data_IF_632403964761
#
_entry.id   IF_632403964761
#
_cell.length_a   1.000
_cell.length_b   1.000
_cell.length_c   1.000
_cell.angle_alpha   90.00
_cell.angle_beta   90.00
_cell.angle_gamma   90.00
#
_symmetry.space_group_name_H-M   'P 1'
#
loop_
_entity.id
_entity.type
_entity.pdbx_description
1 polymer ?
#
# COMPACT_ATOMS: atom_id res chain seq x y z
N UNK A 1 -10.12 -12.55 2.73
CA UNK A 1 -8.94 -12.70 0.95
C UNK A 1 -8.78 -11.57 0.60
N UNK A 2 -7.40 -11.85 0.20
CA UNK A 2 -6.07 -10.82 -0.10
C UNK A 2 -6.19 -10.56 -1.75
N UNK A 3 -6.37 -9.98 -2.33
CA UNK A 3 -6.27 -9.67 -3.65
C UNK A 3 -5.73 -8.28 -4.06
N UNK A 4 -5.62 -8.49 -5.31
CA UNK A 4 -5.33 -6.48 -5.86
C UNK A 4 -6.65 -6.05 -6.34
N UNK A 5 -6.80 -4.88 -5.91
CA UNK A 5 -8.24 -4.02 -6.32
C UNK A 5 -7.96 -3.86 -7.61
N UNK A 6 -9.30 -3.75 -8.44
CA UNK A 6 -8.97 -3.29 -9.92
C UNK A 6 -9.00 -2.17 -10.00
N UNK A 7 -8.90 -1.34 -11.06
CA UNK A 7 -9.19 0.40 -11.02
C UNK A 7 -10.10 0.86 -10.66
N UNK A 8 -11.30 -0.16 -10.86
CA UNK A 8 -12.49 0.90 -10.51
C UNK A 8 -12.94 0.67 -9.41
N UNK A 9 -12.18 -0.02 -8.74
CA UNK A 9 -12.38 -0.76 -7.43
C UNK A 9 -12.03 0.51 -6.32
N UNK A 10 -10.96 1.00 -6.51
CA UNK A 10 -9.31 1.59 -5.74
C UNK A 10 -11.03 2.67 -4.94
N UNK A 11 -11.75 3.36 -5.35
CA UNK A 11 -12.15 4.04 -4.68
C UNK A 11 -12.82 3.61 -3.23
N UNK A 12 -13.41 2.85 -3.24
CA UNK A 12 -13.57 1.85 -2.14
C UNK A 12 -12.64 2.03 -0.88
N UNK A 13 -11.09 2.17 -1.24
CA UNK A 13 -10.76 2.81 0.24
C UNK A 13 -10.68 4.35 1.06
N UNK A 14 -11.16 4.50 0.54
CA UNK A 14 -11.21 6.19 0.99
C UNK A 14 -11.28 6.17 2.10
N UNK A 15 -12.37 5.26 2.82
CA UNK A 15 -12.68 5.30 4.47
C UNK A 15 -12.17 4.93 4.97
N UNK A 16 -11.04 3.64 4.82
CA UNK A 16 -10.02 3.59 6.01
C UNK A 16 -9.04 4.28 5.46
N UNK A 17 -8.67 4.86 4.31
CA UNK A 17 -7.67 5.89 4.22
C UNK A 17 -7.95 7.03 5.31
N UNK A 18 -9.37 7.87 5.22
CA UNK A 18 -9.53 8.95 6.07
C UNK A 18 -9.59 8.55 7.61
N UNK A 19 -9.62 6.87 8.08
CA UNK A 19 -9.81 6.64 9.10
C UNK A 19 -8.71 6.60 9.80
N UNK A 20 -7.25 6.15 8.81
CA UNK A 20 -6.02 5.87 8.99
C UNK A 20 -5.09 7.09 9.27
N UNK A 21 -5.67 8.06 8.69
CA UNK A 21 -4.31 9.23 7.91
C UNK A 21 -5.63 10.58 8.02
N UNK A 22 -5.94 10.33 9.14
CA UNK A 22 -7.24 12.26 9.72
C UNK A 22 -6.21 12.91 9.11
N UNK A 23 -5.37 13.48 9.25
CA UNK A 23 -4.49 14.77 9.40
C UNK A 23 -4.71 14.81 7.74
N UNK A 24 -4.16 14.15 6.97
CA UNK A 24 -4.98 14.62 5.47
C UNK A 24 -5.70 15.23 4.85
N UNK A 25 -5.62 16.30 4.12
CA UNK A 25 -6.33 17.26 3.84
C UNK A 25 -7.38 16.51 2.58
N UNK A 26 -8.70 17.27 2.82
CA UNK A 26 -9.90 16.56 1.14
C UNK A 26 -9.01 16.74 0.45
N UNK A 27 -8.38 18.09 -0.22
CA UNK A 27 -7.72 18.28 -1.30
C UNK A 27 -6.68 17.03 -2.00
N UNK A 28 -6.16 16.77 -0.70
CA UNK A 28 -4.37 15.78 -0.99
C UNK A 28 -5.71 14.53 -1.30
N UNK A 29 -6.71 13.91 -0.43
CA UNK A 29 -7.06 12.81 -0.37
C UNK A 29 -7.36 12.93 -1.73
N UNK A 30 -8.68 14.20 -2.90
CA UNK A 30 -8.56 14.28 -4.07
C UNK A 30 -7.79 14.10 -4.63
N UNK A 31 -6.85 14.41 -4.66
CA UNK A 31 -5.15 14.29 -5.47
C UNK A 31 -5.13 13.21 -5.36
N UNK A 32 -4.87 12.67 -4.60
CA UNK A 32 -4.33 11.42 -4.67
C UNK A 32 -5.17 10.04 -4.94
N UNK A 33 -6.54 10.38 -5.16
CA UNK A 33 -7.36 8.68 -5.15
C UNK A 33 -7.72 9.38 -7.47
N UNK A 34 -7.26 10.73 -7.31
CA UNK A 34 -7.94 10.84 -8.55
C UNK A 34 -6.55 10.90 -9.19
N UNK A 35 -5.17 11.01 -9.26
CA UNK A 35 -4.12 10.67 -9.99
C UNK A 35 -2.93 10.00 -9.45
N UNK A 36 -3.00 9.49 -8.13
CA UNK A 36 -1.77 8.48 -7.88
C UNK A 36 -2.71 6.97 -8.20
N UNK A 37 -3.77 7.16 -7.86
CA UNK A 37 -4.82 5.69 -7.77
C UNK A 37 -4.89 5.19 -9.46
N UNK A 38 -4.27 5.88 -10.27
CA UNK A 38 -4.69 5.14 -11.62
C UNK A 38 -3.53 4.18 -12.02
N UNK A 39 -2.35 4.68 -11.54
CA UNK A 39 -1.29 3.77 -11.93
C UNK A 39 -0.72 3.14 -10.88
N UNK A 40 -1.10 2.66 -9.46
CA UNK A 40 -0.87 2.03 -8.76
C UNK A 40 -1.26 0.92 -8.66
N UNK A 41 -0.85 -0.17 -7.51
CA UNK A 41 -1.50 -1.64 -7.38
C UNK A 41 -1.66 -1.45 -6.07
N UNK A 42 -2.75 -1.77 -5.85
CA UNK A 42 -3.47 -1.91 -4.41
C UNK A 42 -3.64 -3.48 -3.76
N UNK A 43 -3.32 -3.54 -2.61
CA UNK A 43 -3.29 -4.57 -2.18
C UNK A 43 -4.10 -4.72 -0.60
N UNK A 44 -5.48 -5.60 -1.06
CA UNK A 44 -6.56 -5.48 0.19
C UNK A 44 -6.34 -6.86 0.93
N UNK A 45 -7.29 -6.89 2.26
CA UNK A 45 -7.91 -7.53 2.79
C UNK A 45 -9.47 -7.50 2.75
N UNK A 46 -10.20 -8.38 2.25
CA UNK A 46 -11.63 -8.01 2.63
C UNK A 46 -12.18 -9.36 3.25
N UNK A 47 -13.01 -8.85 4.09
CA UNK A 47 -13.55 -10.01 4.82
C UNK A 47 -15.12 -9.10 4.92
N UNK A 48 -15.82 -10.06 4.35
CA UNK A 48 -17.49 -9.93 3.97
C UNK A 48 -18.05 -8.56 3.74
N UNK A 49 -17.31 -8.92 2.69
CA UNK A 49 -17.38 -7.31 1.76
C UNK A 49 -16.71 -6.22 1.58
N UNK A 50 -15.75 -6.22 2.70
CA UNK A 50 -15.14 -4.94 3.81
C UNK A 50 -13.92 -4.73 3.01
N UNK A 51 -13.26 -3.49 3.29
CA UNK A 51 -11.48 -3.67 3.03
C UNK A 51 -11.58 -3.36 4.17
N UNK A 52 -10.52 -4.19 5.09
CA UNK A 52 -10.22 -4.18 6.47
C UNK A 52 -9.43 -3.74 6.50
N UNK A 53 -8.08 -4.48 5.67
CA UNK A 53 -6.48 -3.52 5.20
C UNK A 53 -6.02 -3.52 4.28
N UNK A 54 -5.33 -2.28 3.82
CA UNK A 54 -4.88 -2.60 2.73
C UNK A 54 -3.24 -1.52 2.33
N UNK A 55 -2.72 -1.90 1.13
CA UNK A 55 -1.26 -1.15 1.23
C UNK A 55 -1.32 -0.79 -0.51
N UNK A 56 -0.85 0.52 -0.73
CA UNK A 56 -0.62 0.96 -2.01
C UNK A 56 0.83 0.82 -2.65
N UNK A 57 1.22 0.27 -3.72
CA UNK A 57 2.49 -0.04 -4.30
C UNK A 57 2.47 1.10 -5.45
N UNK A 58 3.04 2.71 -4.93
CA UNK A 58 3.29 3.50 -6.04
C UNK A 58 4.44 3.26 -6.97
N UNK A 59 4.79 3.00 -8.42
CA UNK A 59 5.55 2.97 -9.13
C UNK A 59 6.58 3.99 -9.04
N UNK A 60 7.49 4.67 -9.01
CA UNK A 60 8.61 5.38 -9.01
C UNK A 60 9.51 5.07 -10.08
N UNK A 61 10.19 5.83 -10.97
CA UNK A 61 11.99 5.61 -11.41
C UNK A 61 12.55 6.28 -10.36
N UNK A 62 13.66 5.61 -10.54
CA UNK A 62 14.85 5.88 -9.97
C UNK A 62 16.19 5.91 -10.36
N UNK A 63 16.65 6.61 -10.04
CA UNK A 63 18.16 6.82 -11.34
C UNK A 63 19.38 6.84 -10.56
N UNK A 64 19.86 5.69 -10.63
CA UNK A 64 21.35 5.05 -9.42
C UNK A 64 22.52 4.97 -10.59
N UNK A 65 23.70 5.61 -10.20
CA UNK A 65 24.89 5.28 -11.55
C UNK A 65 24.65 5.17 -12.29
N UNK A 66 23.93 6.30 -13.09
CA UNK A 66 23.12 6.28 -14.46
C UNK A 66 22.39 5.50 -15.15
N UNK A 67 21.90 4.83 -14.35
CA UNK A 67 21.10 3.50 -14.33
C UNK A 67 19.64 3.80 -14.28
N UNK A 68 18.48 3.71 -14.84
CA UNK A 68 17.14 3.92 -14.51
C UNK A 68 16.78 2.46 -13.46
N UNK A 69 15.78 2.76 -12.56
CA UNK A 69 15.14 1.50 -12.02
C UNK A 69 13.93 1.82 -11.86
N UNK A 70 12.87 0.89 -12.42
CA UNK A 70 11.42 1.41 -11.44
C UNK A 70 11.44 0.57 -10.45
N UNK A 71 10.57 0.57 -9.29
CA UNK A 71 10.56 0.07 -7.91
C UNK A 71 9.22 0.59 -7.68
N UNK A 72 8.30 0.72 -6.52
CA UNK A 72 7.42 0.54 -5.97
C UNK A 72 7.66 1.25 -5.07
N UNK A 73 7.26 2.58 -4.64
CA UNK A 73 7.35 3.11 -2.91
C UNK A 73 5.98 3.15 -2.02
N UNK A 74 5.79 2.42 -0.88
CA UNK A 74 4.93 1.91 -0.33
C UNK A 74 4.54 2.74 0.16
N UNK A 75 2.84 3.10 0.44
CA UNK A 75 2.37 4.32 1.21
C UNK A 75 1.03 3.38 1.64
N UNK A 76 0.28 4.04 2.42
CA UNK A 76 -1.43 3.97 3.00
C UNK A 76 -1.34 2.45 3.67
N UNK A 77 -0.23 1.84 3.91
CA UNK A 77 -0.34 0.70 5.00
C UNK A 77 -0.98 1.21 5.83
N UNK A 78 -2.21 0.04 6.27
CA UNK A 78 -3.58 0.76 7.11
C UNK A 78 -4.01 -0.27 7.22
N UNK A 79 -5.21 -0.86 8.84
CA UNK A 79 -5.90 -1.59 9.01
C UNK A 79 -6.80 -0.91 10.28
N UNK A 80 -8.34 -1.39 9.53
CA UNK A 80 -8.84 -0.55 10.18
C UNK A 80 -9.03 -1.00 12.09
N UNK A 81 -9.30 0.07 13.05
CA UNK A 81 -8.78 0.01 13.99
C UNK A 81 -9.48 -1.25 14.69
N UNK A 82 -11.17 -1.36 14.37
CA UNK A 82 -11.61 -2.67 14.70
C UNK A 82 -10.66 -3.67 14.41
N UNK A 83 -10.38 -4.10 13.49
CA UNK A 83 -9.58 -5.10 12.72
C UNK A 83 -8.32 -5.33 12.91
N UNK A 84 -7.25 -4.32 13.79
CA UNK A 84 -5.83 -4.49 14.15
C UNK A 84 -5.99 -6.14 15.32
N UNK A 85 -4.25 -6.21 15.07
CA UNK A 85 -4.33 -7.67 16.05
C UNK A 85 -4.32 -8.81 15.38
N UNK A 86 -5.19 -8.87 14.44
CA UNK A 86 -5.16 -9.94 13.62
C UNK A 86 -4.27 -10.98 12.71
N UNK A 87 -3.31 -10.03 12.46
CA UNK A 87 -2.09 -10.48 11.49
C UNK A 87 -2.21 -9.55 10.08
N UNK A 88 -2.88 -9.12 9.90
CA UNK A 88 -3.86 -8.43 8.74
C UNK A 88 -2.59 -7.96 7.54
N UNK A 89 -2.05 -6.72 8.64
CA UNK A 89 -0.65 -6.30 7.53
C UNK A 89 0.59 -7.32 7.06
N UNK A 90 0.78 -8.20 8.37
CA UNK A 90 1.49 -9.04 7.72
C UNK A 90 1.19 -9.69 6.71
N UNK A 91 0.02 -10.38 6.63
CA UNK A 91 -0.42 -10.95 5.62
C UNK A 91 0.22 -10.36 4.49
N UNK A 92 -0.61 -9.16 4.42
CA UNK A 92 -0.26 -8.19 3.00
C UNK A 92 0.98 -8.08 2.62
N UNK A 93 1.70 -7.50 3.54
CA UNK A 93 3.45 -7.19 3.62
C UNK A 93 3.97 -8.71 2.98
N UNK A 94 3.67 -9.73 3.79
CA UNK A 94 4.59 -10.90 2.81
C UNK A 94 4.01 -11.38 1.65
N UNK A 95 2.58 -11.05 1.20
CA UNK A 95 2.03 -10.88 -0.28
C UNK A 95 2.58 -10.20 -0.77
N UNK A 96 2.78 -9.02 -0.87
CA UNK A 96 3.24 -8.28 -1.03
C UNK A 96 4.80 -8.73 -1.82
N UNK A 97 5.86 -9.05 -0.56
CA UNK A 97 7.27 -9.23 -1.02
C UNK A 97 7.40 -10.22 -2.00
N UNK A 98 6.59 -11.69 -1.78
CA UNK A 98 6.11 -12.15 -2.47
C UNK A 98 5.91 -11.93 -4.06
N UNK A 99 5.13 -11.16 -4.33
CA UNK A 99 5.15 -10.82 -5.51
C UNK A 99 5.93 -9.99 -5.96
N UNK A 100 6.58 -9.16 -5.19
CA UNK A 100 7.67 -8.30 -6.09
C UNK A 100 9.14 -9.11 -6.56
N UNK A 101 9.04 -10.11 -5.49
CA UNK A 101 10.00 -11.25 -5.79
C UNK A 101 9.90 -11.90 -7.33
N UNK A 102 8.51 -12.20 -7.65
CA UNK A 102 8.67 -12.93 -8.48
C UNK A 102 8.50 -12.24 -9.79
N UNK A 103 8.04 -10.78 -9.52
CA UNK A 103 8.52 -9.52 -10.21
C UNK A 103 9.54 -9.31 -10.79
N UNK A 104 10.38 -9.64 -10.15
CA UNK A 104 12.02 -9.24 -9.68
C UNK A 104 11.91 -7.38 -9.97
N UNK A 105 11.46 -7.25 -8.92
CA UNK A 105 11.91 -5.64 -8.62
C UNK A 105 12.70 -6.02 -7.92
N UNK A 106 13.92 -4.51 -8.16
CA UNK A 106 15.47 -4.64 -7.30
C UNK A 106 15.27 -4.71 -6.14
N UNK A 107 14.27 -3.64 -5.73
CA UNK A 107 14.05 -3.00 -4.33
C UNK A 107 12.70 -2.46 -4.29
N UNK A 108 12.48 -2.12 -3.11
CA UNK A 108 11.52 -1.19 -2.36
C UNK A 108 11.59 -0.52 -1.41
N UNK A 109 10.72 0.97 -1.26
CA UNK A 109 10.94 1.66 0.27
C UNK A 109 9.32 2.52 0.58
N UNK A 110 9.91 2.61 1.72
CA UNK A 110 8.70 2.69 2.61
C UNK A 110 9.16 4.14 3.25
N UNK A 111 8.31 5.10 3.68
CA UNK A 111 8.58 5.85 4.64
C UNK A 111 7.69 5.55 6.18
N UNK A 112 8.36 4.73 7.12
CA UNK A 112 7.81 4.52 8.08
C UNK A 112 7.13 5.49 9.10
N UNK A 113 6.07 4.84 9.86
CA UNK A 113 5.70 6.15 11.19
C UNK A 113 6.07 5.42 12.25
N UNK A 114 6.64 4.19 11.96
CA UNK A 114 7.05 3.29 13.37
C UNK A 114 8.43 2.28 12.18
N UNK A 115 9.62 2.77 13.10
CA UNK A 115 10.41 1.71 11.89
C UNK A 115 10.02 0.39 12.54
N UNK A 116 9.66 -0.02 13.78
CA UNK A 116 9.66 -1.03 14.13
C UNK A 116 8.52 -1.70 13.77
N UNK A 117 7.84 -1.34 13.14
CA UNK A 117 6.91 -2.49 12.30
C UNK A 117 7.08 -3.06 11.03
N UNK A 118 7.95 -2.03 10.34
CA UNK A 118 8.60 -2.78 9.14
C UNK A 118 9.75 -3.52 9.07
N UNK A 119 10.67 -3.35 10.60
CA UNK A 119 11.92 -4.01 10.49
C UNK A 119 11.98 -5.67 10.33
N UNK A 120 11.19 -6.71 10.52
CA UNK A 120 11.12 -7.68 9.95
C UNK A 120 11.00 -8.24 8.87
N UNK A 121 10.55 -7.34 7.78
CA UNK A 121 10.62 -7.26 6.50
C UNK A 121 11.58 -6.66 5.76
N UNK A 122 12.72 -6.85 6.94
CA UNK A 122 13.57 -6.36 5.96
C UNK A 122 13.83 -4.84 5.43
N UNK A 123 13.11 -4.00 5.66
CA UNK A 123 13.30 -2.27 5.49
C UNK A 123 14.09 -1.41 6.32
#
# INVERSE_FOLDING_TARGET
MIRYLETEEKGRCLDLWREAFPEDSTEFCDYYFKEKMKDNKVLVREENGEIVSMLHRNPYRIYMRGSEAVCDYIVGVSTLVAERHKGYMRSLMLAMLRDMQEERMPFTFLMPARESLYRPYDF
#
